data_IF_995967735010
#
_entry.id   IF_995967735010
#
_cell.length_a   1.000
_cell.length_b   1.000
_cell.length_c   1.000
_cell.angle_alpha   90.00
_cell.angle_beta   90.00
_cell.angle_gamma   90.00
#
_symmetry.space_group_name_H-M   'P 1'
#
loop_
_entity.id
_entity.type
_entity.pdbx_description
1 polymer ?
#
# COMPACT_ATOMS: atom_id res chain seq x y z
N UNK A 1 43.42 -51.16 20.40
CA UNK A 1 42.91 -50.37 21.40
C UNK A 1 41.50 -50.61 21.68
N UNK A 2 41.43 -50.46 23.07
CA UNK A 2 40.35 -50.92 23.78
C UNK A 2 39.06 -49.67 23.40
N UNK A 3 37.75 -51.11 23.14
CA UNK A 3 36.33 -50.89 22.83
C UNK A 3 36.00 -48.88 23.85
N UNK A 4 36.43 -49.01 24.61
CA UNK A 4 36.03 -47.42 25.34
C UNK A 4 36.51 -46.52 24.68
N UNK A 5 38.19 -46.77 24.28
CA UNK A 5 38.73 -45.69 23.74
C UNK A 5 38.19 -45.26 22.03
N UNK A 6 37.82 -46.11 22.04
CA UNK A 6 36.82 -46.37 20.37
C UNK A 6 35.90 -45.40 20.52
N UNK A 7 34.52 -45.93 21.31
CA UNK A 7 33.35 -45.28 21.78
C UNK A 7 33.79 -43.38 22.42
N UNK A 8 35.20 -43.37 22.55
CA UNK A 8 35.23 -41.60 23.56
C UNK A 8 35.71 -41.34 21.89
N UNK A 9 36.32 -41.74 21.19
CA UNK A 9 36.58 -40.96 20.33
C UNK A 9 35.53 -40.74 19.32
N UNK A 10 34.59 -41.90 18.67
CA UNK A 10 33.46 -41.59 18.28
C UNK A 10 32.58 -40.37 18.63
N UNK A 11 32.33 -40.44 19.84
CA UNK A 11 32.02 -39.37 20.45
C UNK A 11 31.87 -37.90 20.40
N UNK A 12 33.03 -38.13 20.16
CA UNK A 12 33.99 -36.36 20.65
C UNK A 12 34.16 -35.85 18.96
N UNK A 13 33.89 -36.93 17.62
CA UNK A 13 33.80 -36.32 16.67
C UNK A 13 31.88 -36.21 16.19
N UNK A 14 31.46 -36.78 17.03
CA UNK A 14 29.98 -36.94 16.93
C UNK A 14 29.70 -35.13 18.29
N UNK A 15 30.30 -35.03 19.21
CA UNK A 15 30.05 -33.82 19.77
C UNK A 15 30.92 -32.30 18.76
N UNK A 16 31.97 -32.96 17.87
CA UNK A 16 32.54 -31.85 17.10
C UNK A 16 31.45 -31.41 15.93
N UNK A 17 31.02 -32.38 15.24
CA UNK A 17 29.99 -32.42 14.25
C UNK A 17 28.09 -31.84 14.10
N UNK A 18 28.19 -31.95 16.01
CA UNK A 18 26.99 -31.22 16.77
C UNK A 18 27.19 -29.88 16.93
N UNK A 19 29.13 -29.22 17.29
CA UNK A 19 29.11 -27.82 17.46
C UNK A 19 29.29 -27.15 16.32
N UNK A 20 29.70 -27.83 15.17
CA UNK A 20 30.07 -26.75 13.88
C UNK A 20 28.44 -26.46 13.30
N UNK A 21 27.24 -26.75 13.51
CA UNK A 21 25.86 -26.53 12.82
C UNK A 21 24.96 -25.55 13.51
N UNK A 22 26.03 -24.39 13.80
CA UNK A 22 25.11 -22.78 13.38
C UNK A 22 25.99 -21.97 12.57
N UNK A 23 26.76 -22.35 11.51
CA UNK A 23 27.53 -21.87 10.87
C UNK A 23 26.69 -21.76 9.38
N UNK A 24 25.93 -21.77 8.74
CA UNK A 24 24.58 -21.95 7.42
C UNK A 24 23.67 -20.87 7.57
N UNK A 25 23.44 -19.98 8.05
CA UNK A 25 21.99 -18.59 7.78
C UNK A 25 23.71 -17.40 8.41
N UNK A 26 24.80 -17.36 7.55
CA UNK A 26 25.56 -16.08 7.82
C UNK A 26 24.97 -15.37 6.24
N UNK A 27 24.07 -14.32 6.98
CA UNK A 27 23.77 -13.25 5.53
C UNK A 27 24.38 -12.76 5.22
N UNK A 28 24.79 -12.40 3.53
CA UNK A 28 25.36 -11.69 3.53
C UNK A 28 25.17 -10.62 2.32
N UNK A 29 26.17 -9.54 1.69
CA UNK A 29 26.10 -8.18 1.53
C UNK A 29 26.25 -7.90 -0.27
N UNK A 30 25.86 -8.46 -0.68
CA UNK A 30 26.48 -8.00 -2.45
C UNK A 30 26.49 -6.51 -2.86
N UNK A 31 27.78 -5.82 -3.07
CA UNK A 31 27.38 -4.02 -3.81
C UNK A 31 28.17 -4.04 -4.93
N UNK A 32 27.70 -3.56 -5.77
CA UNK A 32 28.22 -2.83 -7.16
C UNK A 32 27.79 -1.30 -7.43
N UNK A 33 28.79 -0.67 -7.70
CA UNK A 33 28.73 1.02 -8.02
C UNK A 33 29.05 1.28 -8.96
N UNK A 34 29.25 1.47 -10.38
CA UNK A 34 29.60 1.35 -11.64
C UNK A 34 30.22 3.20 -11.43
N UNK A 35 29.52 3.58 -11.12
CA UNK A 35 29.55 5.44 -10.76
C UNK A 35 30.98 5.76 -9.43
N UNK A 36 31.54 4.64 -9.00
CA UNK A 36 31.78 4.88 -7.47
C UNK A 36 31.95 6.23 -6.77
N UNK A 37 30.28 6.61 -6.49
CA UNK A 37 29.96 7.84 -5.65
C UNK A 37 29.01 7.41 -4.26
N UNK A 38 29.06 6.02 -4.15
CA UNK A 38 27.83 5.60 -3.07
C UNK A 38 28.82 5.42 -1.81
N UNK A 39 27.97 5.88 -0.74
CA UNK A 39 28.36 5.22 0.43
C UNK A 39 28.28 4.02 0.87
N UNK A 40 29.05 2.97 0.52
CA UNK A 40 28.87 1.59 0.93
C UNK A 40 28.70 1.39 2.31
N UNK A 41 29.33 1.99 3.14
CA UNK A 41 29.18 1.79 4.45
C UNK A 41 27.85 2.44 5.12
N UNK A 42 27.12 3.33 4.21
CA UNK A 42 25.63 3.65 5.40
C UNK A 42 24.64 2.81 4.62
N UNK A 43 24.80 2.44 3.30
CA UNK A 43 23.99 1.42 2.94
C UNK A 43 24.03 -0.03 3.34
N UNK A 44 25.58 -0.54 3.34
CA UNK A 44 25.72 -1.37 4.23
C UNK A 44 24.85 -1.72 5.79
N UNK A 45 25.06 -0.68 6.28
CA UNK A 45 24.39 -0.18 7.78
C UNK A 45 22.70 -0.36 7.75
N UNK A 46 22.41 0.39 6.62
CA UNK A 46 20.88 0.15 6.58
C UNK A 46 20.33 -1.25 6.32
N UNK A 47 21.23 -2.41 5.66
CA UNK A 47 21.04 -3.21 5.13
C UNK A 47 21.44 -4.58 6.81
N UNK A 48 21.90 -4.15 7.45
CA UNK A 48 22.61 -5.04 8.56
C UNK A 48 21.63 -5.40 9.41
N UNK A 49 20.12 -4.89 9.56
CA UNK A 49 19.81 -5.87 10.48
C UNK A 49 18.58 -6.97 9.42
N UNK A 50 18.61 -7.12 8.51
CA UNK A 50 18.15 -7.97 6.77
C UNK A 50 19.13 -9.03 7.62
N UNK A 51 20.78 -8.64 7.21
CA UNK A 51 21.95 -9.60 7.29
C UNK A 51 21.73 -10.14 8.50
N UNK A 52 21.44 -9.75 9.55
CA UNK A 52 21.83 -10.15 10.92
C UNK A 52 20.30 -11.91 10.95
N UNK A 53 19.63 -11.20 10.42
CA UNK A 53 18.40 -12.05 10.08
C UNK A 53 18.75 -13.14 9.12
N UNK A 54 20.11 -13.26 8.88
CA UNK A 54 20.19 -14.37 7.77
C UNK A 54 20.05 -14.18 6.25
N UNK A 55 19.74 -13.03 5.72
CA UNK A 55 19.36 -12.35 4.64
C UNK A 55 20.30 -12.36 3.62
N UNK A 56 19.87 -12.22 2.44
CA UNK A 56 21.28 -12.15 0.81
C UNK A 56 20.94 -10.78 0.43
N UNK A 57 21.39 -9.99 0.89
CA UNK A 57 21.28 -8.38 0.36
C UNK A 57 22.12 -8.03 -0.47
N UNK A 58 21.60 -7.56 -1.93
CA UNK A 58 22.32 -7.29 -2.98
C UNK A 58 21.86 -5.82 -3.60
N UNK A 59 23.10 -4.41 -3.88
CA UNK A 59 22.70 -3.43 -4.42
C UNK A 59 23.44 -3.32 -5.57
N UNK A 60 22.88 -2.68 -6.69
CA UNK A 60 23.51 -2.59 -8.03
C UNK A 60 23.08 -1.41 -8.43
N UNK A 61 24.16 -0.32 -8.78
CA UNK A 61 23.81 0.86 -9.10
C UNK A 61 24.99 1.27 -10.32
N UNK A 62 24.19 1.13 -11.34
CA UNK A 62 24.52 0.93 -12.93
C UNK A 62 24.31 1.89 -14.04
N UNK A 63 24.95 1.69 -14.93
CA UNK A 63 25.21 3.39 -15.61
C UNK A 63 23.94 2.70 -16.39
N UNK A 64 24.03 1.62 -17.21
CA UNK A 64 22.73 1.35 -18.31
C UNK A 64 22.36 -0.27 -18.04
N UNK A 65 21.18 -0.54 -18.04
CA UNK A 65 20.45 -1.62 -18.25
C UNK A 65 19.12 -1.99 -17.85
N UNK A 66 18.70 -2.98 -17.41
CA UNK A 66 17.13 -3.30 -17.16
C UNK A 66 16.71 -4.35 -16.24
N UNK A 67 15.56 -5.40 -16.42
CA UNK A 67 15.11 -6.37 -15.59
C UNK A 67 15.57 -7.57 -16.17
N UNK A 68 16.74 -7.54 -17.30
CA UNK A 68 17.38 -8.78 -18.05
C UNK A 68 19.24 -8.85 -17.14
N UNK A 69 19.08 -7.72 -17.20
CA UNK A 69 20.60 -7.10 -16.70
C UNK A 69 20.99 -7.54 -15.04
N UNK A 70 19.52 -6.68 -14.29
CA UNK A 70 19.49 -7.23 -12.92
C UNK A 70 19.63 -8.48 -12.54
N UNK A 71 18.54 -8.83 -13.45
CA UNK A 71 18.53 -10.82 -13.19
C UNK A 71 19.77 -11.67 -13.59
N UNK A 72 20.51 -11.18 -14.33
CA UNK A 72 22.11 -11.55 -14.81
C UNK A 72 22.76 -11.33 -13.60
N UNK A 73 22.93 -10.02 -13.24
CA UNK A 73 23.79 -9.97 -12.02
C UNK A 73 23.27 -10.69 -10.63
N UNK A 74 22.27 -10.55 -10.30
CA UNK A 74 21.55 -11.78 -9.17
C UNK A 74 22.04 -12.96 -9.72
N UNK A 75 22.27 -13.87 -10.92
CA UNK A 75 22.59 -14.89 -10.96
C UNK A 75 23.89 -15.16 -10.74
N UNK A 76 24.52 -13.89 -11.64
CA UNK A 76 26.66 -14.16 -11.30
C UNK A 76 26.86 -14.20 -9.54
N UNK A 77 25.73 -13.33 -8.73
CA UNK A 77 26.37 -13.08 -7.31
C UNK A 77 25.57 -14.13 -6.80
N UNK A 78 24.87 -15.38 -7.02
CA UNK A 78 24.57 -16.93 -6.42
C UNK A 78 23.20 -16.13 -6.08
N UNK A 79 22.15 -15.34 -6.16
CA UNK A 79 20.62 -15.19 -5.32
C UNK A 79 19.96 -15.79 -6.40
N UNK A 80 20.43 -16.36 -7.37
CA UNK A 80 19.37 -16.87 -8.22
C UNK A 80 20.03 -18.38 -8.24
N UNK A 81 19.00 -19.40 -8.21
CA UNK A 81 19.22 -20.94 -8.23
C UNK A 81 18.56 -20.73 -9.61
N UNK A 82 19.16 -20.99 -10.67
CA UNK A 82 18.26 -21.23 -12.04
C UNK A 82 17.71 -19.36 -12.57
N UNK A 83 16.35 -19.68 -12.11
CA UNK A 83 14.89 -19.02 -12.63
C UNK A 83 14.35 -18.71 -11.44
N UNK A 84 14.93 -19.09 -10.34
CA UNK A 84 14.24 -19.12 -9.03
C UNK A 84 15.22 -18.11 -7.86
N UNK A 85 14.55 -17.27 -7.62
CA UNK A 85 15.25 -16.70 -6.27
C UNK A 85 15.21 -17.49 -4.86
N UNK A 86 16.62 -16.73 -4.94
CA UNK A 86 16.80 -18.21 -2.83
C UNK A 86 15.50 -17.46 -2.13
N UNK A 87 14.86 -18.07 -1.40
CA UNK A 87 14.46 -17.76 -0.24
C UNK A 87 14.51 -16.39 0.43
N UNK A 88 16.04 -16.63 0.78
CA UNK A 88 16.24 -15.44 1.66
C UNK A 88 17.02 -14.41 0.81
N UNK A 89 16.96 -14.04 -0.42
CA UNK A 89 17.37 -13.19 -1.15
C UNK A 89 16.52 -11.85 -1.83
N UNK A 90 17.14 -10.68 -1.36
CA UNK A 90 16.52 -9.38 -1.64
C UNK A 90 17.51 -8.01 -2.17
N UNK A 91 17.00 -7.78 -3.31
CA UNK A 91 18.16 -7.38 -4.32
C UNK A 91 16.82 -5.78 -5.01
N UNK A 92 17.85 -4.45 -4.95
CA UNK A 92 17.41 -3.37 -5.38
C UNK A 92 18.74 -2.50 -6.38
N UNK A 93 17.61 -2.67 -7.43
CA UNK A 93 18.62 -2.17 -8.56
C UNK A 93 18.25 -0.74 -9.03
N UNK A 94 19.58 -0.14 -9.36
CA UNK A 94 19.46 1.17 -10.18
C UNK A 94 19.96 0.86 -11.73
N UNK A 95 19.54 1.09 -12.60
CA UNK A 95 20.30 1.61 -14.30
C UNK A 95 20.00 3.03 -14.07
N UNK A 96 21.07 4.00 -13.96
CA UNK A 96 20.70 5.64 -13.94
C UNK A 96 20.16 6.72 -15.16
N UNK A 97 20.88 5.94 -16.17
CA UNK A 97 20.87 6.27 -17.41
C UNK A 97 19.30 6.12 -18.45
N UNK A 98 19.19 4.79 -17.84
CA UNK A 98 17.82 4.61 -18.29
C UNK A 98 17.18 4.58 -17.52
N UNK A 99 17.13 5.55 -16.28
CA UNK A 99 15.85 6.17 -15.39
C UNK A 99 15.14 4.58 -15.10
N UNK A 100 15.61 2.90 -14.94
CA UNK A 100 15.15 1.64 -14.45
C UNK A 100 15.22 1.58 -13.14
N UNK A 101 14.44 1.34 -12.42
CA UNK A 101 14.77 0.59 -10.92
C UNK A 101 13.87 -0.51 -10.94
N UNK A 102 14.17 -1.44 -9.88
CA UNK A 102 14.03 -2.92 -9.52
C UNK A 102 13.88 -3.32 -8.30
N UNK A 103 13.12 -3.91 -7.54
CA UNK A 103 13.16 -4.86 -6.59
C UNK A 103 12.62 -5.94 -6.84
N UNK A 104 13.71 -6.88 -6.32
CA UNK A 104 13.51 -8.56 -6.74
C UNK A 104 13.92 -9.40 -5.47
N UNK A 105 13.13 -9.85 -4.93
CA UNK A 105 13.09 -10.59 -3.60
C UNK A 105 12.54 -11.99 -3.83
N UNK A 106 12.93 -13.14 -2.73
CA UNK A 106 12.50 -14.30 -2.61
C UNK A 106 11.59 -14.56 -1.49
N UNK A 107 11.42 -15.40 -1.18
CA UNK A 107 10.09 -16.01 -0.67
C UNK A 107 9.36 -15.82 0.54
N UNK A 108 10.77 -15.54 1.49
CA UNK A 108 10.37 -15.35 2.60
C UNK A 108 10.02 -13.41 3.39
N UNK A 109 10.43 -13.12 1.98
CA UNK A 109 10.31 -11.70 1.81
C UNK A 109 8.29 -11.59 0.80
N UNK A 110 7.74 -12.44 0.71
CA UNK A 110 6.65 -12.17 0.51
C UNK A 110 5.96 -11.97 1.60
N UNK A 111 5.89 -11.46 2.23
CA UNK A 111 4.66 -11.02 3.48
C UNK A 111 5.09 -10.15 3.15
N UNK A 112 6.22 -9.31 3.64
CA UNK A 112 6.48 -8.22 4.02
C UNK A 112 6.30 -7.25 2.35
N UNK A 113 6.99 -7.53 1.09
CA UNK A 113 7.20 -7.15 0.03
C UNK A 113 6.46 -7.22 -1.24
N UNK A 114 5.91 -8.70 -1.70
CA UNK A 114 4.82 -8.97 -2.60
C UNK A 114 3.49 -8.89 -1.77
N UNK A 115 2.89 -8.82 -0.56
CA UNK A 115 1.78 -8.30 -0.49
C UNK A 115 1.42 -6.81 -0.51
N UNK A 116 0.57 -6.38 -0.99
CA UNK A 116 -0.10 -4.87 -1.76
C UNK A 116 1.07 -4.41 -2.85
N UNK A 117 2.15 -5.10 -3.46
CA UNK A 117 3.21 -4.34 -4.18
C UNK A 117 3.85 -3.28 -3.22
N UNK A 118 3.96 -4.05 -2.02
CA UNK A 118 4.50 -2.73 -1.38
C UNK A 118 5.88 -2.84 -1.59
N UNK A 119 6.95 -4.15 -2.59
CA UNK A 119 8.17 -3.65 -3.17
C UNK A 119 8.14 -2.55 -3.89
N UNK A 120 7.04 -2.38 -4.55
CA UNK A 120 6.76 -1.53 -5.90
C UNK A 120 6.77 -0.06 -5.17
N UNK A 121 5.68 0.14 -3.64
CA UNK A 121 5.26 1.47 -3.48
C UNK A 121 6.94 1.87 -2.42
N UNK A 122 7.95 0.68 -2.14
CA UNK A 122 8.86 1.32 -1.21
C UNK A 122 10.14 1.48 -2.60
N UNK A 123 9.73 1.24 -3.59
CA UNK A 123 10.52 1.66 -4.84
C UNK A 123 10.30 3.16 -5.23
N UNK A 124 8.84 3.23 -5.58
CA UNK A 124 7.97 4.60 -6.04
C UNK A 124 8.39 5.83 -4.91
N UNK A 125 7.94 5.25 -3.41
CA UNK A 125 7.88 6.44 -2.42
C UNK A 125 9.22 6.95 -1.40
N UNK A 126 10.16 6.21 -1.93
CA UNK A 126 11.57 5.57 -1.00
C UNK A 126 12.89 5.53 -1.84
N UNK A 127 13.06 5.11 -2.53
CA UNK A 127 14.14 5.02 -3.97
C UNK A 127 13.87 6.06 -4.97
N UNK A 128 12.72 6.37 -5.58
CA UNK A 128 12.50 7.03 -6.79
C UNK A 128 12.65 8.64 -6.26
N UNK A 129 12.45 8.90 -5.40
CA UNK A 129 12.45 10.43 -5.06
C UNK A 129 13.88 10.69 -4.55
N UNK A 130 14.84 9.98 -4.51
CA UNK A 130 15.98 10.20 -4.06
C UNK A 130 16.94 10.29 -5.89
N UNK A 131 16.62 9.05 -6.51
CA UNK A 131 17.18 9.27 -8.38
C UNK A 131 16.68 10.13 -8.60
N UNK A 132 14.87 10.50 -8.36
CA UNK A 132 14.90 11.92 -9.33
C UNK A 132 15.25 13.23 -8.48
N UNK A 133 15.75 13.66 -7.71
CA UNK A 133 16.57 14.40 -7.26
C UNK A 133 17.96 14.39 -7.67
N UNK A 134 18.65 13.48 -7.56
CA UNK A 134 20.31 13.44 -8.27
C UNK A 134 20.16 13.21 -9.63
N UNK A 135 19.72 12.94 -10.39
CA UNK A 135 18.80 13.65 -11.39
C UNK A 135 18.80 15.61 -11.68
N UNK A 136 17.93 15.57 -11.06
CA UNK A 136 17.74 17.05 -10.95
C UNK A 136 18.92 18.30 -10.53
N UNK A 137 19.74 17.59 -10.12
CA UNK A 137 21.00 18.44 -8.89
C UNK A 137 21.78 18.10 -9.32
N UNK A 138 22.20 17.13 -10.15
CA UNK A 138 23.31 16.08 -10.79
C UNK A 138 24.34 15.80 -9.50
N UNK A 139 23.72 15.63 -8.39
CA UNK A 139 24.43 15.09 -7.05
C UNK A 139 24.11 13.93 -6.91
N UNK A 140 25.10 13.00 -7.50
CA UNK A 140 24.93 11.15 -7.75
C UNK A 140 25.12 11.04 -5.89
N UNK A 141 25.76 11.58 -4.76
CA UNK A 141 25.80 11.42 -3.89
C UNK A 141 24.27 10.75 -2.62
N UNK A 142 23.23 11.26 -2.82
CA UNK A 142 22.11 11.39 -2.31
C UNK A 142 21.57 10.22 -3.05
N UNK A 143 21.84 9.26 -3.62
CA UNK A 143 21.23 7.90 -3.70
C UNK A 143 21.63 7.22 -2.72
N UNK A 144 22.74 6.91 -2.00
CA UNK A 144 23.40 6.67 -0.74
C UNK A 144 22.18 6.64 -0.15
N UNK A 145 21.33 7.65 0.24
CA UNK A 145 19.83 7.93 1.24
C UNK A 145 18.53 7.36 0.98
N UNK A 146 18.62 7.11 -0.61
CA UNK A 146 17.57 6.39 -1.37
C UNK A 146 17.80 4.88 -0.93
N UNK A 147 18.55 4.79 -0.89
CA UNK A 147 19.39 2.87 -1.11
C UNK A 147 19.01 3.05 0.27
N UNK A 148 19.77 3.60 1.10
CA UNK A 148 19.69 3.18 3.06
C UNK A 148 17.84 3.17 3.66
N UNK A 149 17.21 4.24 2.80
CA UNK A 149 15.46 4.21 3.12
C UNK A 149 15.15 2.94 3.12
N UNK A 150 15.22 3.00 1.27
CA UNK A 150 14.31 1.72 0.83
C UNK A 150 14.64 0.40 1.58
N UNK A 151 16.26 0.16 1.99
CA UNK A 151 16.41 -1.03 3.24
C UNK A 151 16.02 -1.16 4.37
N UNK A 152 15.69 0.30 4.70
CA UNK A 152 15.22 0.64 6.48
C UNK A 152 13.55 0.06 5.84
N UNK A 153 12.81 0.54 5.23
CA UNK A 153 11.29 0.69 4.87
C UNK A 153 11.24 -1.21 4.29
N UNK A 154 12.20 -1.26 4.08
CA UNK A 154 12.01 -3.14 3.73
C UNK A 154 12.10 -4.01 5.06
N UNK A 155 13.10 -3.90 5.79
CA UNK A 155 13.36 -4.20 7.08
C UNK A 155 12.22 -4.23 8.00
N UNK A 156 11.61 -2.59 8.27
CA UNK A 156 10.36 -2.24 9.04
C UNK A 156 8.93 -3.24 8.52
N UNK A 157 9.04 -3.34 6.91
CA UNK A 157 7.96 -3.82 6.53
C UNK A 157 8.25 -5.50 6.77
N UNK A 158 9.58 -6.53 6.90
CA UNK A 158 9.33 -7.25 7.22
C UNK A 158 9.54 -8.10 8.88
N UNK A 159 9.58 -6.56 9.70
CA UNK A 159 9.17 -6.88 11.25
C UNK A 159 7.78 -6.74 11.25
N UNK A 160 6.94 -5.98 10.46
CA UNK A 160 5.50 -5.44 10.49
C UNK A 160 4.72 -5.69 9.24
N UNK A 161 4.93 -6.77 8.61
CA UNK A 161 3.93 -7.09 7.31
C UNK A 161 3.20 -6.32 6.92
N UNK A 162 3.07 -5.84 5.62
CA UNK A 162 1.75 -5.34 5.30
C UNK A 162 0.43 -6.06 5.33
N UNK A 163 -0.05 -5.60 5.32
CA UNK A 163 -1.72 -6.86 5.69
C UNK A 163 -2.69 -6.70 4.15
N UNK A 164 -3.07 -7.74 3.66
CA UNK A 164 -3.10 -7.74 2.21
C UNK A 164 -4.79 -7.07 2.33
N UNK A 165 -4.95 -5.43 1.24
CA UNK A 165 -5.89 -4.67 1.41
C UNK A 165 -5.79 -3.40 1.99
N UNK A 166 -4.64 -2.91 2.66
CA UNK A 166 -4.73 -1.91 3.61
C UNK A 166 -4.12 -0.84 2.46
N UNK A 167 -4.57 0.01 2.48
CA UNK A 167 -3.92 1.47 1.97
C UNK A 167 -3.33 2.35 2.96
N UNK A 168 -2.01 2.98 2.60
CA UNK A 168 -1.31 3.56 3.28
C UNK A 168 -1.75 5.20 2.95
N UNK A 169 -2.22 5.73 3.77
CA UNK A 169 -2.48 7.05 4.35
C UNK A 169 -2.20 7.28 5.52
N UNK A 170 -1.21 8.92 5.55
CA UNK A 170 0.00 9.36 6.38
C UNK A 170 -1.51 10.60 6.50
N UNK A 171 -1.83 10.98 8.13
CA UNK A 171 -2.20 11.66 8.38
C UNK A 171 -0.92 12.74 9.33
N UNK A 172 -0.81 14.03 9.21
CA UNK A 172 0.55 14.54 10.16
C UNK A 172 0.13 15.24 10.78
N UNK A 173 0.44 15.27 11.85
CA UNK A 173 0.94 16.41 12.92
C UNK A 173 2.02 16.12 13.72
N UNK A 174 2.40 17.44 14.21
CA UNK A 174 3.35 17.88 14.64
C UNK A 174 4.98 16.99 15.34
N UNK A 175 6.24 17.12 14.63
CA UNK A 175 7.13 17.23 15.41
C UNK A 175 8.13 15.73 16.08
N UNK A 176 8.17 15.51 15.09
CA UNK A 176 9.50 14.04 14.66
C UNK A 176 9.08 13.55 13.33
N UNK A 177 10.47 13.36 12.67
CA UNK A 177 10.86 13.62 11.32
C UNK A 177 10.92 11.71 11.27
N UNK A 178 9.93 10.42 11.24
CA UNK A 178 10.11 9.31 10.95
C UNK A 178 9.52 9.10 9.90
N UNK A 179 9.82 8.85 8.34
CA UNK A 179 8.53 8.22 6.98
C UNK A 179 8.83 6.39 7.95
N UNK A 180 8.24 6.22 8.98
CA UNK A 180 7.72 4.91 9.10
C UNK A 180 5.72 4.55 8.82
N UNK A 181 5.60 3.79 7.26
CA UNK A 181 4.29 4.19 6.52
C UNK A 181 3.55 2.48 7.51
N UNK A 182 2.97 2.10 8.01
CA UNK A 182 2.21 1.32 8.50
C UNK A 182 0.49 1.67 8.31
N UNK A 183 -0.07 1.04 7.61
CA UNK A 183 -1.67 0.20 8.66
C UNK A 183 -2.80 0.73 8.93
N UNK A 184 -3.63 0.05 8.29
CA UNK A 184 -4.73 -0.52 8.66
C UNK A 184 -6.12 -0.77 8.08
N UNK A 185 -6.07 -2.54 7.59
CA UNK A 185 -7.58 -3.07 7.23
C UNK A 185 -8.60 -2.67 6.45
N UNK A 186 -9.40 -3.31 5.47
CA UNK A 186 -10.03 -4.93 5.69
C UNK A 186 -10.45 -5.69 4.79
N UNK A 187 -10.02 -6.70 4.63
CA UNK A 187 -10.85 -8.25 4.22
C UNK A 187 -11.31 -8.47 2.87
N UNK A 188 -10.51 -8.86 2.07
CA UNK A 188 -11.59 -10.24 1.50
C UNK A 188 -10.66 -10.70 0.13
N UNK A 189 -10.46 -12.20 0.15
CA UNK A 189 -10.12 -13.19 -0.61
C UNK A 189 -9.82 -13.45 -2.00
N UNK A 190 -8.31 -13.87 -2.10
CA UNK A 190 -7.90 -15.25 -2.80
C UNK A 190 -7.23 -14.99 -4.45
N UNK A 191 -5.85 -15.78 -4.42
CA UNK A 191 -5.95 -16.95 -5.06
C UNK A 191 -4.88 -17.04 -6.34
N UNK A 192 -3.29 -17.10 -5.88
CA UNK A 192 -2.18 -17.48 -6.68
C UNK A 192 -1.52 -17.30 -7.65
N UNK A 193 -0.53 -16.73 -7.28
CA UNK A 193 0.88 -17.12 -8.10
C UNK A 193 1.20 -16.36 -9.33
N UNK A 194 2.63 -16.04 -9.78
CA UNK A 194 3.60 -15.91 -10.49
C UNK A 194 3.70 -16.98 -11.32
N UNK A 195 3.47 -15.62 -13.27
CA UNK A 195 4.67 -16.16 -14.16
C UNK A 195 4.92 -15.15 -15.11
N UNK A 196 6.42 -15.20 -15.62
CA UNK A 196 6.26 -13.69 -16.50
C UNK A 196 7.00 -14.15 -18.06
N UNK A 197 6.27 -14.48 -18.74
CA UNK A 197 5.68 -14.89 -20.22
C UNK A 197 4.59 -14.05 -21.23
N UNK A 198 3.87 -13.43 -21.16
CA UNK A 198 3.22 -12.72 -21.18
C UNK A 198 3.09 -11.41 -21.50
N UNK A 199 3.87 -10.88 -21.79
CA UNK A 199 3.80 -9.57 -21.18
C UNK A 199 3.50 -8.23 -22.47
N UNK A 200 2.94 -8.62 -23.41
CA UNK A 200 2.08 -8.06 -23.98
C UNK A 200 0.42 -7.88 -24.09
N UNK A 201 -0.23 -9.31 -23.93
CA UNK A 201 -1.79 -9.10 -24.12
C UNK A 201 -2.14 -9.07 -22.54
N UNK A 202 -0.84 -9.20 -21.50
CA UNK A 202 -1.32 -9.05 -20.10
C UNK A 202 -1.31 -7.97 -19.40
N UNK A 203 -0.64 -6.78 -20.34
CA UNK A 203 -0.82 -5.14 -19.92
C UNK A 203 -2.12 -4.40 -20.20
N UNK A 204 -2.71 -5.18 -21.46
CA UNK A 204 -3.60 -4.88 -22.11
C UNK A 204 -5.02 -5.27 -21.20
N UNK A 205 -4.90 -6.70 -20.72
CA UNK A 205 -5.95 -7.32 -20.08
C UNK A 205 -5.87 -6.65 -18.25
N UNK A 206 -4.77 -6.32 -17.93
CA UNK A 206 -4.90 -5.68 -16.46
C UNK A 206 -5.11 -4.23 -16.56
N UNK A 207 -4.88 -2.97 -17.93
CA UNK A 207 -5.42 -1.92 -17.87
C UNK A 207 -6.94 -1.89 -17.97
N UNK A 208 -7.17 -2.75 -18.82
CA UNK A 208 -9.07 -3.34 -19.36
C UNK A 208 -9.32 -3.59 -18.02
N UNK A 209 -8.73 -4.46 -16.82
CA UNK A 209 -9.22 -4.79 -15.35
C UNK A 209 -9.17 -3.65 -14.50
N UNK A 210 -8.57 -2.56 -14.40
CA UNK A 210 -8.16 -2.21 -13.54
C UNK A 210 -9.12 -0.66 -13.91
N UNK A 211 -9.45 -0.26 -15.37
CA UNK A 211 -10.64 0.57 -15.90
C UNK A 211 -12.13 0.01 -15.25
N UNK A 212 -12.29 -1.09 -15.86
CA UNK A 212 -13.49 -1.90 -14.81
C UNK A 212 -13.49 -2.17 -14.07
N UNK A 213 -12.55 -1.58 -12.69
CA UNK A 213 -12.64 -1.44 -11.49
C UNK A 213 -12.94 -0.50 -10.95
N UNK A 214 -12.13 0.92 -11.83
CA UNK A 214 -12.54 1.92 -11.61
C UNK A 214 -13.98 2.29 -11.77
N UNK A 215 -14.65 1.99 -13.11
CA UNK A 215 -15.89 1.88 -13.20
C UNK A 215 -16.89 1.85 -12.49
N UNK A 216 -16.67 0.61 -12.06
CA UNK A 216 -17.52 -0.51 -10.86
C UNK A 216 -17.82 0.68 -10.10
N UNK A 217 -16.61 0.97 -9.29
CA UNK A 217 -16.65 1.97 -7.95
C UNK A 217 -16.89 3.51 -8.45
N UNK A 218 -16.74 3.83 -9.47
CA UNK A 218 -17.74 5.16 -10.22
C UNK A 218 -18.74 4.88 -9.95
N UNK A 219 -19.95 3.85 -10.36
CA UNK A 219 -21.02 3.36 -11.04
C UNK A 219 -21.54 3.13 -9.13
N UNK A 220 -20.89 2.53 -8.57
CA UNK A 220 -21.34 2.61 -6.76
C UNK A 220 -21.55 3.54 -5.99
N UNK A 221 -20.69 4.37 -5.94
CA UNK A 221 -20.39 5.89 -5.50
C UNK A 221 -21.53 7.14 -6.39
N UNK A 222 -21.74 6.69 -7.46
CA UNK A 222 -22.90 7.37 -8.28
C UNK A 222 -24.12 6.54 -7.93
N UNK A 223 -24.55 5.71 -7.56
CA UNK A 223 -25.82 5.10 -7.15
C UNK A 223 -26.21 5.96 -5.97
N UNK A 224 -25.20 5.49 -4.64
CA UNK A 224 -25.72 6.17 -3.56
C UNK A 224 -25.85 7.86 -3.14
N UNK A 225 -24.93 8.27 -4.19
CA UNK A 225 -24.94 9.81 -4.68
C UNK A 225 -26.65 10.31 -4.64
N UNK A 226 -27.10 9.66 -5.84
CA UNK A 226 -28.49 9.51 -6.60
C UNK A 226 -29.53 9.56 -5.35
N UNK A 227 -29.77 7.93 -4.93
CA UNK A 227 -30.02 8.05 -3.59
C UNK A 227 -29.85 9.12 -2.76
N UNK A 228 -28.90 9.42 -1.96
CA UNK A 228 -29.04 10.84 -1.23
C UNK A 228 -29.51 12.15 -2.03
N UNK A 229 -29.78 12.31 -3.19
CA UNK A 229 -29.97 13.02 -3.58
C UNK A 229 -31.34 13.15 -3.33
N UNK A 230 -32.12 11.84 -4.09
CA UNK A 230 -33.49 11.75 -4.02
C UNK A 230 -34.30 11.93 -2.79
N UNK A 231 -33.59 11.04 -1.39
CA UNK A 231 -33.91 11.77 0.11
C UNK A 231 -33.59 13.26 0.67
N UNK A 232 -32.94 13.97 0.12
CA UNK A 232 -32.64 15.19 0.48
C UNK A 232 -34.22 15.71 -0.34
N UNK A 233 -34.57 15.56 -1.38
CA UNK A 233 -35.81 16.12 -1.63
C UNK A 233 -37.34 15.73 -1.36
N UNK A 234 -37.06 14.83 -1.04
CA UNK A 234 -38.76 14.19 -0.34
C UNK A 234 -38.20 14.85 0.98
N UNK A 235 -37.19 14.87 1.92
CA UNK A 235 -37.30 15.38 2.78
C UNK A 235 -37.08 16.61 2.86
N UNK A 236 -37.31 17.54 2.11
CA UNK A 236 -37.62 18.84 1.68
C UNK A 236 -39.02 19.01 1.41
N UNK A 237 -39.44 17.70 0.79
CA UNK A 237 -41.46 18.00 0.84
C UNK A 237 -42.02 17.45 1.99
N UNK A 238 -41.72 16.86 3.05
CA UNK A 238 -41.66 16.41 4.13
C UNK A 238 -41.88 17.81 4.98
N UNK A 239 -40.63 18.59 5.03
CA UNK A 239 -40.13 19.23 5.84
C UNK A 239 -41.60 20.50 5.40
N UNK A 240 -42.62 20.52 4.90
CA UNK A 240 -43.61 21.44 4.52
C UNK A 240 -44.77 21.37 5.27
N UNK A 241 -44.89 19.98 5.60
CA UNK A 241 -45.87 19.01 6.07
C UNK A 241 -45.32 18.95 7.34
N UNK A 242 -44.06 19.26 7.68
CA UNK A 242 -43.37 19.36 9.52
C UNK A 242 -43.83 20.32 10.56
N UNK A 243 -44.12 21.51 9.62
CA UNK A 243 -44.01 22.96 10.19
C UNK A 243 -45.77 22.95 10.55
N UNK A 244 -46.33 21.55 10.37
CA UNK A 244 -48.04 21.73 11.00
C UNK A 244 -48.02 20.65 12.31
N UNK A 245 -47.20 19.89 11.90
CA UNK A 245 -47.14 18.49 12.51
C UNK A 245 -46.02 18.25 13.65
N UNK A 246 -45.21 19.26 13.66
CA UNK A 246 -44.40 19.29 14.61
C UNK A 246 -43.88 20.65 15.50
N UNK A 247 -43.45 21.27 17.02
CA UNK A 247 -43.33 22.19 17.48
C UNK A 247 -42.03 22.53 16.73
N UNK A 248 -42.01 24.51 16.97
CA UNK A 248 -41.45 24.79 16.02
C UNK A 248 -39.69 24.51 16.46
N UNK A 249 -39.08 24.32 18.31
CA UNK A 249 -38.00 24.25 18.35
C UNK A 249 -37.44 22.83 17.62
N UNK A 250 -38.44 22.10 17.73
CA UNK A 250 -38.24 19.99 16.87
C UNK A 250 -38.29 20.78 15.43
N UNK A 251 -38.70 21.60 14.35
CA UNK A 251 -38.74 21.80 12.96
C UNK A 251 -36.86 22.39 12.80
N UNK A 252 -36.71 23.29 13.79
CA UNK A 252 -36.00 24.32 13.70
C UNK A 252 -34.14 23.21 14.00
N UNK A 253 -34.57 22.38 15.06
CA UNK A 253 -33.62 21.01 15.13
C UNK A 253 -33.32 20.17 14.27
N UNK A 254 -34.73 19.64 13.55
CA UNK A 254 -34.11 18.82 12.30
C UNK A 254 -33.75 19.91 11.08
N UNK A 255 -34.09 20.99 10.94
CA UNK A 255 -33.56 21.56 9.83
C UNK A 255 -32.28 22.27 9.93
N UNK A 256 -31.59 22.30 11.17
CA UNK A 256 -30.04 22.44 11.38
C UNK A 256 -29.12 21.25 10.62
N UNK A 257 -29.99 20.07 11.49
CA UNK A 257 -29.29 18.77 10.69
C UNK A 257 -29.21 18.09 9.60
N UNK A 258 -30.57 18.59 9.07
CA UNK A 258 -30.45 18.21 7.60
C UNK A 258 -29.70 19.08 6.56
N UNK A 259 -29.41 20.71 6.79
CA UNK A 259 -28.48 21.53 6.50
C UNK A 259 -26.85 20.91 6.88
N UNK A 260 -26.70 20.83 7.60
CA UNK A 260 -25.26 20.18 8.29
C UNK A 260 -24.87 19.14 6.99
N UNK A 261 -25.79 18.03 7.09
CA UNK A 261 -25.87 16.78 6.04
C UNK A 261 -25.98 16.95 4.75
N UNK A 262 -26.43 18.02 4.53
CA UNK A 262 -26.25 18.69 2.79
C UNK A 262 -24.83 19.14 2.27
N UNK A 263 -24.50 20.22 3.84
CA UNK A 263 -22.86 20.77 3.03
C UNK A 263 -22.26 19.52 3.00
N UNK A 264 -22.23 18.42 3.99
CA UNK A 264 -21.13 17.46 3.75
C UNK A 264 -21.65 17.01 2.38
N UNK A 265 -23.12 16.56 1.72
CA UNK A 265 -23.01 16.09 0.47
C UNK A 265 -22.74 16.74 -0.86
N UNK A 266 -22.44 18.22 -0.20
CA UNK A 266 -21.46 18.75 -1.46
C UNK A 266 -20.33 18.33 -1.58
N UNK A 267 -19.26 18.42 -0.41
CA UNK A 267 -18.20 17.98 -0.14
C UNK A 267 -18.62 16.39 -1.03
N UNK A 268 -19.26 15.25 -0.72
CA UNK A 268 -19.34 14.06 -1.98
C UNK A 268 -18.95 14.26 -3.09
N UNK A 269 -20.29 15.09 -3.52
CA UNK A 269 -20.59 15.65 -5.19
C UNK A 269 -18.89 16.14 -5.16
N UNK A 270 -18.83 17.23 -4.70
CA UNK A 270 -17.01 17.62 -5.42
C UNK A 270 -16.17 16.70 -5.21
N UNK A 271 -15.88 15.76 -4.49
CA UNK A 271 -14.83 14.73 -4.39
C UNK A 271 -14.82 13.94 -5.29
N UNK A 272 -16.29 13.70 -5.89
CA UNK A 272 -17.01 12.27 -7.04
C UNK A 272 -16.33 13.08 -8.08
N UNK A 273 -16.67 14.71 -8.60
CA UNK A 273 -16.08 15.18 -9.64
C UNK A 273 -14.49 15.49 -9.56
N UNK A 274 -13.91 15.23 -8.78
CA UNK A 274 -12.20 15.76 -8.36
C UNK A 274 -11.54 14.57 -8.69
N UNK A 275 -11.97 13.47 -8.42
CA UNK A 275 -11.21 12.30 -9.13
C UNK A 275 -11.77 12.04 -10.34
N UNK A 276 -12.78 12.24 -10.79
CA UNK A 276 -13.19 12.16 -12.67
C UNK A 276 -12.33 13.16 -12.95
N UNK A 277 -11.72 13.92 -12.26
CA UNK A 277 -11.34 15.46 -13.38
C UNK A 277 -9.72 15.40 -13.42
N UNK A 278 -9.40 14.67 -12.05
CA UNK A 278 -7.95 14.31 -12.13
C UNK A 278 -7.13 13.33 -12.63
N UNK A 279 -8.47 11.83 -13.20
CA UNK A 279 -7.79 11.01 -14.17
C UNK A 279 -7.66 11.38 -15.32
N UNK A 280 -9.21 12.72 -15.76
CA UNK A 280 -9.55 13.12 -17.49
C UNK A 280 -8.24 13.88 -17.99
N UNK A 281 -7.46 14.54 -16.81
CA UNK A 281 -6.20 15.60 -17.00
C UNK A 281 -4.84 14.28 -17.65
N UNK A 282 -5.32 13.41 -17.43
CA UNK A 282 -4.31 12.13 -17.80
C UNK A 282 -4.58 11.89 -19.34
N UNK A 283 -3.44 12.24 -20.34
CA UNK A 283 -3.68 11.89 -21.76
C UNK A 283 -4.08 10.70 -22.11
N UNK A 284 -3.29 9.54 -21.50
CA UNK A 284 -3.09 7.88 -21.02
C UNK A 284 -2.76 7.79 -19.68
N UNK A 285 -3.98 7.15 -19.07
CA UNK A 285 -4.02 7.40 -17.55
C UNK A 285 -3.03 5.78 -17.22
N UNK A 286 -2.39 5.72 -16.46
CA UNK A 286 -1.73 4.16 -16.53
C UNK A 286 -2.85 3.13 -15.41
N UNK A 287 -2.44 2.33 -15.04
CA UNK A 287 -2.82 0.82 -14.17
C UNK A 287 -3.16 1.85 -12.88
N UNK A 288 -2.08 2.24 -12.58
CA UNK A 288 -1.66 3.06 -11.38
C UNK A 288 -3.02 4.46 -10.87
N UNK A 289 -3.10 4.93 -11.69
CA UNK A 289 -3.62 5.99 -12.20
C UNK A 289 -5.44 5.26 -12.27
N UNK A 290 -5.79 4.55 -12.61
CA UNK A 290 -7.06 3.77 -12.66
C UNK A 290 -7.38 3.34 -11.53
N UNK A 291 -6.60 3.12 -10.32
CA UNK A 291 -7.00 1.64 -9.09
C UNK A 291 -6.49 3.30 -8.21
N UNK A 292 -5.85 4.69 -8.26
CA UNK A 292 -5.66 5.62 -7.60
C UNK A 292 -7.41 6.06 -7.54
N UNK A 293 -7.80 6.21 -8.82
CA UNK A 293 -9.03 6.62 -9.20
C UNK A 293 -10.45 6.03 -8.41
N UNK A 294 -9.99 4.45 -8.69
CA UNK A 294 -11.11 3.71 -8.31
C UNK A 294 -11.20 3.76 -6.81
N UNK A 295 -10.14 3.89 -5.93
CA UNK A 295 -9.51 4.39 -4.70
C UNK A 295 -10.50 5.36 -3.97
N UNK A 296 -10.71 6.57 -4.86
CA UNK A 296 -11.03 8.00 -5.09
C UNK A 296 -12.67 7.60 -4.97
N UNK A 297 -12.94 7.04 -5.60
CA UNK A 297 -14.67 6.40 -5.83
C UNK A 297 -15.04 6.16 -4.79
N UNK A 298 -14.43 5.06 -4.09
CA UNK A 298 -14.50 4.05 -2.46
C UNK A 298 -14.70 5.25 -1.79
N UNK A 299 -13.79 5.96 -1.47
CA UNK A 299 -13.41 6.93 -0.44
C UNK A 299 -15.08 8.03 -0.67
N UNK A 300 -14.70 8.50 -1.71
CA UNK A 300 -16.32 9.27 -1.94
C UNK A 300 -17.87 8.20 -1.42
N UNK A 301 -17.75 7.15 -2.13
CA UNK A 301 -18.78 6.78 -1.72
C UNK A 301 -19.23 6.01 -0.18
N UNK A 302 -18.21 5.94 0.59
CA UNK A 302 -17.67 5.68 1.97
C UNK A 302 -18.45 6.79 3.02
N UNK A 303 -17.86 8.34 2.29
CA UNK A 303 -18.19 9.34 2.95
C UNK A 303 -19.83 9.40 2.60
N UNK A 304 -20.42 9.11 1.55
CA UNK A 304 -21.67 9.30 1.03
C UNK A 304 -22.78 8.26 2.14
N UNK A 305 -22.03 7.28 2.46
CA UNK A 305 -22.94 6.36 3.61
C UNK A 305 -22.79 7.31 4.86
N UNK A 306 -21.85 7.52 5.45
CA UNK A 306 -21.72 8.94 5.95
C UNK A 306 -22.89 9.74 6.42
N UNK A 307 -23.23 10.40 5.29
CA UNK A 307 -24.04 11.76 5.35
C UNK A 307 -25.66 10.66 4.91
N UNK A 308 -25.67 9.18 4.54
CA UNK A 308 -26.96 8.57 4.14
C UNK A 308 -27.57 7.88 6.12
N UNK A 309 -26.35 8.04 6.85
CA UNK A 309 -26.37 7.47 8.25
C UNK A 309 -26.86 8.55 8.55
N UNK A 310 -26.55 9.78 8.84
CA UNK A 310 -26.94 11.33 9.31
C UNK A 310 -27.91 11.71 8.95
N UNK A 311 -28.87 10.90 7.59
CA UNK A 311 -30.03 11.66 6.96
C UNK A 311 -31.23 11.15 8.08
N UNK A 312 -30.36 8.98 7.93
CA UNK A 312 -31.76 8.45 8.04
C UNK A 312 -31.69 8.89 9.59
N UNK A 313 -30.63 9.26 10.89
CA UNK A 313 -30.73 9.10 12.72
C UNK A 313 -31.61 10.96 12.32
N UNK A 314 -31.71 11.73 11.35
CA UNK A 314 -32.62 12.70 11.56
C UNK A 314 -34.27 12.02 10.86
N UNK A 315 -34.31 11.45 10.54
CA UNK A 315 -35.90 10.93 10.09
C UNK A 315 -36.30 9.95 11.56
N UNK A 316 -35.48 8.91 11.98
CA UNK A 316 -35.66 8.01 13.09
C UNK A 316 -36.20 8.86 14.26
N UNK A 317 -35.39 9.68 14.32
CA UNK A 317 -36.08 10.78 15.09
C UNK A 317 -37.65 11.66 15.07
N UNK A 318 -37.51 11.87 14.09
CA UNK A 318 -38.75 12.83 13.59
C UNK A 318 -40.19 11.69 13.69
N UNK A 319 -39.76 10.26 13.60
CA UNK A 319 -40.61 9.37 13.26
C UNK A 319 -41.12 9.00 14.62
N UNK A 320 -40.22 8.74 15.54
CA UNK A 320 -40.06 8.23 17.36
C UNK A 320 -41.53 9.31 18.17
N UNK A 321 -40.86 10.60 17.85
CA UNK A 321 -42.02 11.66 18.33
C UNK A 321 -43.12 11.40 17.77
N UNK A 322 -43.60 11.14 16.93
CA UNK A 322 -45.04 10.97 16.45
C UNK A 322 -45.68 9.52 16.93
N UNK A 323 -44.81 8.47 17.28
CA UNK A 323 -45.44 7.36 17.93
C UNK A 323 -46.25 7.30 19.49
N UNK A 324 -45.16 8.01 20.14
CA UNK A 324 -46.04 8.86 21.31
C UNK A 324 -46.95 9.49 21.65
N UNK A 325 -47.72 10.30 20.74
CA UNK A 325 -48.58 11.25 20.66
C UNK A 325 -49.79 10.44 20.60
N UNK A 326 -49.91 9.29 19.53
CA UNK A 326 -51.32 8.48 19.08
C UNK A 326 -51.45 7.53 20.40
N UNK A 327 -50.37 7.10 21.15
CA UNK A 327 -51.06 6.63 22.39
C UNK A 327 -51.35 6.73 23.59
N UNK A 328 -51.31 8.69 23.50
CA UNK A 328 -52.03 9.33 24.53
C UNK A 328 -52.86 10.18 23.55
N UNK A 329 -53.95 9.96 23.45
CA UNK A 329 -54.85 11.15 22.88
C UNK A 329 -55.20 11.58 24.52
N UNK A 330 -55.03 13.21 24.54
CA UNK A 330 -55.53 13.62 26.05
C UNK A 330 -57.03 13.76 26.02
N UNK A 331 -57.31 13.34 26.76
CA UNK A 331 -58.69 13.36 27.52
C UNK A 331 -59.38 15.00 27.65
#
# INVERSE_FOLDING_TARGET
MGLKRLMRLLAAIWLLLLLATPALAQGSFTFTDEYDVLDEQAIRRAAQPLIDRGSRVAIYFVRNGGDADFRSRMSEDGLLDGNLMRTEAVGIYVAFEDRYSGILFGEQFNEALATNENFDAIRRNQLNPGLAEASNSGDLSVISDAYATALRAINDAVITPPVEGGGTNVNVDEGTFLPIIGFIASVLGLGVFWTVFSRQRKAANALAAARRRMEEAREQAGTIITEIGQRFRNAEEKAKFDKVSYPAAEVDRIGRAQAAARQQFVGVQTEFDNVGEQLARQAKPTIAQYDTAAQGYQQVRTDAESVSTALRAVETHAASSTSWRVKHPER
#
